data_IF_849266082926
#
_entry.id   IF_849266082926
#
_cell.length_a   1.000
_cell.length_b   1.000
_cell.length_c   1.000
_cell.angle_alpha   90.00
_cell.angle_beta   90.00
_cell.angle_gamma   90.00
#
_symmetry.space_group_name_H-M   'P 1'
#
loop_
_entity.id
_entity.type
_entity.pdbx_description
1 polymer ?
#
# COMPACT_ATOMS: atom_id res chain seq x y z
N UNK A 1 1.45 -40.37 -17.45
CA UNK A 1 1.29 -38.72 -17.44
C UNK A 1 0.16 -37.95 -17.14
N UNK A 2 0.54 -37.43 -15.68
CA UNK A 2 -0.62 -36.45 -15.23
C UNK A 2 -0.19 -35.00 -15.02
N UNK A 3 -0.32 -34.14 -16.07
CA UNK A 3 -0.31 -32.93 -15.87
C UNK A 3 -0.37 -31.66 -14.66
N UNK A 4 0.45 -31.92 -14.22
CA UNK A 4 0.11 -31.22 -12.50
C UNK A 4 0.39 -29.64 -13.04
N UNK A 5 -0.42 -29.06 -13.72
CA UNK A 5 -0.86 -27.49 -13.58
C UNK A 5 -0.71 -26.95 -12.69
N UNK A 6 -0.09 -26.96 -11.74
CA UNK A 6 -0.15 -25.62 -10.49
C UNK A 6 0.48 -24.27 -10.90
N UNK A 7 -0.52 -23.28 -11.10
CA UNK A 7 -0.31 -22.17 -11.06
C UNK A 7 0.50 -21.50 -10.63
N UNK A 8 1.32 -20.93 -11.04
CA UNK A 8 2.73 -19.81 -10.45
C UNK A 8 1.79 -18.62 -10.43
N UNK A 9 1.76 -18.13 -9.69
CA UNK A 9 2.20 -16.50 -9.48
C UNK A 9 2.24 -16.20 -8.29
N UNK A 10 3.43 -16.19 -7.70
CA UNK A 10 4.10 -14.51 -7.18
C UNK A 10 3.39 -13.39 -6.77
N UNK A 11 2.95 -13.20 -5.16
CA UNK A 11 2.71 -11.83 -4.52
C UNK A 11 3.58 -11.88 -3.85
N UNK A 12 4.69 -11.02 -3.77
CA UNK A 12 5.68 -10.30 -3.18
C UNK A 12 4.19 -9.18 -2.45
N UNK A 13 3.97 -9.05 -1.61
CA UNK A 13 3.03 -8.28 -0.28
C UNK A 13 2.27 -6.95 -1.10
N UNK A 14 2.64 -6.61 -2.25
CA UNK A 14 1.93 -5.00 -2.64
C UNK A 14 0.59 -5.80 -3.35
N UNK A 15 -0.52 -5.48 -2.73
CA UNK A 15 -1.97 -5.72 -2.75
C UNK A 15 -2.08 -4.18 -3.98
N UNK A 16 -1.76 -4.78 -5.10
CA UNK A 16 -2.47 -4.04 -6.43
C UNK A 16 -4.18 -3.80 -6.42
N UNK A 17 -4.96 -3.26 -5.97
CA UNK A 17 -5.92 -2.77 -5.84
C UNK A 17 -6.71 -1.14 -7.22
N UNK A 18 -7.90 -1.58 -7.92
CA UNK A 18 -8.44 -1.01 -8.55
C UNK A 18 -8.73 0.05 -7.97
N UNK A 19 -8.52 1.45 -7.77
CA UNK A 19 -9.54 2.60 -7.20
C UNK A 19 -9.40 3.83 -8.16
N UNK A 20 -10.36 4.25 -7.97
CA UNK A 20 -10.43 5.69 -9.02
C UNK A 20 -9.05 6.69 -8.53
N UNK A 21 -9.00 7.28 -9.89
CA UNK A 21 -8.00 8.08 -10.32
C UNK A 21 -8.41 9.47 -10.35
N UNK A 22 -8.06 10.90 -9.66
CA UNK A 22 -8.58 11.94 -9.56
C UNK A 22 -7.80 12.52 -11.34
N UNK A 23 -6.31 12.17 -11.35
CA UNK A 23 -5.40 12.20 -12.45
C UNK A 23 -5.84 11.72 -13.46
N UNK A 24 -6.58 10.63 -13.72
CA UNK A 24 -6.78 9.68 -15.04
C UNK A 24 -8.84 9.80 -15.11
N UNK A 25 -9.16 10.25 -13.98
CA UNK A 25 -10.66 10.63 -13.72
C UNK A 25 -11.71 9.40 -14.30
N UNK A 26 -10.67 8.06 -13.78
CA UNK A 26 -11.16 6.93 -13.97
C UNK A 26 -10.47 5.51 -12.89
N UNK A 27 -11.43 4.12 -13.16
CA UNK A 27 -10.48 3.55 -11.77
C UNK A 27 -9.24 2.85 -12.67
N UNK A 28 -8.08 2.96 -12.53
CA UNK A 28 -7.09 2.14 -12.02
C UNK A 28 -6.56 1.38 -11.30
N UNK A 29 -5.44 0.37 -11.50
CA UNK A 29 -4.28 -0.62 -10.82
C UNK A 29 -3.54 1.07 -9.68
N UNK A 30 -4.24 0.44 -8.35
CA UNK A 30 -3.20 1.43 -7.47
C UNK A 30 -2.72 0.92 -6.74
N UNK A 31 -0.97 0.88 -6.32
CA UNK A 31 0.13 -0.70 -6.14
C UNK A 31 -0.21 -0.06 -4.35
N UNK A 32 -0.79 -0.62 -3.58
CA UNK A 32 -0.85 -0.03 -1.99
C UNK A 32 0.10 -0.60 -1.18
N UNK A 33 0.81 0.03 -0.33
CA UNK A 33 1.78 -0.04 0.32
C UNK A 33 1.38 0.54 1.50
N UNK A 34 1.60 -0.68 3.21
CA UNK A 34 1.42 0.23 4.30
C UNK A 34 2.74 0.40 4.35
N UNK A 35 3.41 1.38 5.01
CA UNK A 35 4.63 2.38 5.78
C UNK A 35 4.33 2.63 7.02
N UNK A 36 5.20 1.56 7.77
CA UNK A 36 5.12 2.29 9.29
C UNK A 36 6.39 3.15 9.47
N UNK A 37 5.57 4.37 9.70
CA UNK A 37 6.68 5.83 10.23
C UNK A 37 6.98 5.67 11.57
N UNK A 38 8.25 5.71 12.08
CA UNK A 38 8.24 6.38 13.39
C UNK A 38 8.73 7.45 13.43
N UNK A 39 7.24 8.75 13.64
CA UNK A 39 7.81 9.72 14.27
C UNK A 39 8.13 10.30 15.62
N UNK A 40 9.52 9.28 16.77
CA UNK A 40 9.44 9.72 17.37
C UNK A 40 11.08 10.02 17.66
N UNK A 41 11.21 11.61 17.73
CA UNK A 41 12.43 11.76 17.71
C UNK A 41 12.60 12.40 19.55
N UNK A 42 12.11 11.90 20.51
CA UNK A 42 12.17 12.04 22.10
C UNK A 42 12.17 10.80 22.77
N UNK A 43 13.84 10.75 23.48
CA UNK A 43 14.28 10.04 24.35
C UNK A 43 13.29 9.45 25.38
N UNK A 44 12.13 10.09 25.90
CA UNK A 44 11.51 9.52 27.19
C UNK A 44 10.11 9.38 27.60
N UNK A 45 9.30 8.49 26.31
CA UNK A 45 8.32 8.12 26.08
C UNK A 45 7.78 7.67 24.75
N UNK A 46 9.18 7.09 23.78
CA UNK A 46 9.19 6.50 22.57
C UNK A 46 8.81 5.63 22.02
N UNK A 47 8.00 4.61 23.22
CA UNK A 47 7.71 3.17 22.83
C UNK A 47 6.27 2.78 22.01
N UNK A 48 5.21 3.78 21.59
CA UNK A 48 4.20 3.03 20.97
C UNK A 48 3.29 4.14 19.82
N UNK A 49 3.64 5.07 19.46
CA UNK A 49 3.42 5.79 18.13
C UNK A 49 3.84 5.16 16.75
N UNK A 50 3.61 3.24 16.52
CA UNK A 50 4.19 3.20 15.38
C UNK A 50 2.89 3.68 14.51
N UNK A 51 2.49 4.40 13.40
CA UNK A 51 1.53 5.13 12.94
C UNK A 51 1.87 4.29 11.46
N UNK A 52 0.72 3.38 11.35
CA UNK A 52 0.76 2.62 9.56
C UNK A 52 0.25 4.60 8.71
N UNK A 53 0.85 4.15 7.36
CA UNK A 53 0.23 4.95 6.45
C UNK A 53 -0.14 4.15 5.37
N UNK A 54 -1.06 4.01 5.29
CA UNK A 54 -1.11 3.45 3.73
C UNK A 54 -1.25 4.38 1.96
N UNK A 55 -0.36 3.75 1.77
CA UNK A 55 0.09 4.52 0.25
C UNK A 55 -0.12 4.35 -0.72
N UNK A 56 -0.91 4.45 -1.50
CA UNK A 56 -1.59 4.12 -2.58
C UNK A 56 -1.11 4.90 -3.81
N UNK A 57 -0.13 4.13 -5.00
CA UNK A 57 0.43 4.61 -6.13
C UNK A 57 -0.22 3.79 -7.56
N UNK A 58 -0.56 5.20 -8.06
CA UNK A 58 -1.56 5.04 -10.07
C UNK A 58 -0.48 4.22 -10.91
N UNK A 59 -0.39 2.93 -11.27
CA UNK A 59 0.68 2.82 -12.03
C UNK A 59 0.04 2.88 -13.49
N UNK A 60 -0.86 4.17 -13.35
CA UNK A 60 -0.94 4.37 -15.39
C UNK A 60 -0.39 5.99 -15.30
N UNK A 61 -0.45 6.46 -14.21
CA UNK A 61 0.11 8.56 -14.00
C UNK A 61 1.40 8.53 -13.32
N UNK A 62 1.25 7.38 -11.96
CA UNK A 62 2.08 7.65 -10.88
C UNK A 62 1.53 8.55 -10.01
N UNK A 63 0.67 9.25 -9.63
CA UNK A 63 0.11 9.96 -8.71
C UNK A 63 -0.22 8.96 -7.36
N UNK A 64 0.84 9.63 -6.25
CA UNK A 64 0.17 9.13 -4.79
C UNK A 64 -0.08 9.27 -4.15
N UNK A 65 -1.03 8.82 -3.09
CA UNK A 65 -1.60 9.14 -1.75
C UNK A 65 -1.43 8.38 -0.74
N UNK A 66 -0.96 9.55 0.26
CA UNK A 66 -0.61 9.08 1.64
C UNK A 66 -1.57 9.18 2.55
N UNK A 67 -2.88 7.73 2.95
CA UNK A 67 -3.92 8.18 3.61
C UNK A 67 -2.99 7.81 5.39
N UNK A 68 -3.02 8.60 6.49
CA UNK A 68 -2.86 8.11 8.14
C UNK A 68 -4.24 6.70 7.96
N UNK A 69 -3.83 5.86 8.55
CA UNK A 69 -5.05 4.83 8.82
C UNK A 69 -4.67 4.69 10.52
N UNK A 70 -5.07 6.00 11.16
CA UNK A 70 -5.22 6.09 12.67
C UNK A 70 -6.91 6.70 12.56
N UNK A 71 -7.65 6.11 12.71
CA UNK A 71 -9.19 6.18 13.40
C UNK A 71 -9.55 4.44 13.20
N UNK A 72 -9.02 3.86 14.73
CA UNK A 72 -10.43 2.92 15.06
C UNK A 72 -9.91 2.57 16.63
#
# INVERSE_FOLDING_TARGET
MCRTRRYGDDQGFTRGLTEYCDGCETDTLRQVSVQVRTESTKTENAQFSREPYRVAECQRCGVRTSQRTNDA
#
